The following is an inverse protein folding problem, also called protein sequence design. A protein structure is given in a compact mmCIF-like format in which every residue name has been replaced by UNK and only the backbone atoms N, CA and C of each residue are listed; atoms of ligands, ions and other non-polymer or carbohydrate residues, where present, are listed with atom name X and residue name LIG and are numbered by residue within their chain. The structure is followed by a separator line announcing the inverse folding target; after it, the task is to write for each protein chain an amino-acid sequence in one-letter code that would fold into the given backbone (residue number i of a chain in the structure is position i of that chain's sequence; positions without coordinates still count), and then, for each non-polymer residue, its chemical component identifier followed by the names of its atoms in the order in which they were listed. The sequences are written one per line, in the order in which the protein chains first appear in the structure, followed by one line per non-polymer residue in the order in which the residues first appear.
data_IF_777210556117
#
_entry.id   IF_777210556117
#
_cell.length_a   1.000
_cell.length_b   1.000
_cell.length_c   1.000
_cell.angle_alpha   90.00
_cell.angle_beta   90.00
_cell.angle_gamma   90.00
#
_symmetry.space_group_name_H-M   'P 1'
#
loop_
_entity.id
_entity.type
_entity.pdbx_description
1 polymer ?
#
# COMPACT_ATOMS: atom_id res chain seq x y z
N UNK A 1 2.43 20.79 8.42
CA UNK A 1 2.31 20.51 6.99
C UNK A 1 1.30 20.94 6.32
N UNK A 2 1.33 21.22 4.85
CA UNK A 2 0.51 21.21 4.11
C UNK A 2 -0.41 20.22 3.36
N UNK A 3 -1.69 20.26 3.63
CA UNK A 3 -2.60 19.49 2.75
C UNK A 3 -2.58 19.08 1.69
N UNK A 4 -1.74 19.43 0.78
CA UNK A 4 -2.00 19.17 -0.54
C UNK A 4 -1.25 17.84 -0.67
N UNK A 5 -2.38 17.01 -2.00
CA UNK A 5 -1.75 15.68 -2.33
C UNK A 5 -0.75 15.84 -3.39
N UNK A 6 0.09 15.36 -3.22
CA UNK A 6 1.61 14.15 -4.15
C UNK A 6 0.47 13.96 -5.08
N UNK A 7 1.08 13.61 -6.54
CA UNK A 7 1.11 12.25 -7.44
C UNK A 7 2.29 11.94 -8.21
N UNK A 8 2.35 10.71 -8.40
CA UNK A 8 3.25 9.48 -8.84
C UNK A 8 3.18 10.14 -9.97
N UNK A 9 4.25 9.80 -11.20
CA UNK A 9 4.04 9.74 -12.61
C UNK A 9 3.04 9.27 -13.36
N UNK A 10 2.35 8.14 -12.73
CA UNK A 10 0.88 7.41 -12.93
C UNK A 10 -0.03 8.22 -13.00
N UNK A 11 -0.03 9.45 -12.07
CA UNK A 11 -0.53 10.33 -11.62
C UNK A 11 -1.79 9.63 -10.13
N UNK A 12 -1.47 8.55 -9.72
CA UNK A 12 -1.86 7.85 -8.70
C UNK A 12 -1.90 9.29 -7.53
N UNK A 13 -2.33 9.49 -6.76
CA UNK A 13 -2.53 10.60 -5.41
C UNK A 13 -1.89 9.50 -4.14
N UNK A 14 -1.20 10.56 -3.55
CA UNK A 14 -0.30 10.08 -2.30
C UNK A 14 -0.03 11.46 -0.92
N UNK A 15 -0.34 11.02 0.01
CA UNK A 15 0.67 11.92 1.17
C UNK A 15 1.24 11.01 2.11
N UNK A 16 2.47 11.40 2.32
CA UNK A 16 3.53 10.28 2.69
C UNK A 16 4.29 11.43 3.97
N UNK A 17 5.09 11.06 4.76
CA UNK A 17 6.30 11.89 4.96
C UNK A 17 7.68 12.15 4.40
N UNK A 18 8.21 10.82 3.77
CA UNK A 18 9.22 10.64 3.24
C UNK A 18 9.21 9.66 1.47
N UNK A 19 9.26 10.27 1.02
CA UNK A 19 9.05 9.23 -0.70
C UNK A 19 10.68 8.41 -0.96
N UNK A 20 12.04 8.90 -0.28
CA UNK A 20 12.77 8.32 -0.64
C UNK A 20 12.95 6.74 0.14
N UNK A 21 12.38 7.07 1.53
CA UNK A 21 12.43 5.85 2.23
C UNK A 21 11.78 4.44 1.55
N UNK A 22 11.28 4.48 0.17
CA UNK A 22 10.21 4.02 -0.62
C UNK A 22 11.23 2.12 -1.02
N UNK A 23 12.75 2.65 -0.55
CA UNK A 23 13.65 1.16 -1.45
C UNK A 23 13.76 0.41 0.56
N UNK A 24 14.13 1.16 0.97
CA UNK A 24 14.05 0.40 2.11
C UNK A 24 12.50 -0.20 3.35
N UNK A 25 11.49 0.51 2.51
CA UNK A 25 10.13 -0.22 3.05
C UNK A 25 9.92 -1.75 2.30
N UNK A 26 10.51 -1.38 0.65
CA UNK A 26 9.92 -2.47 -0.36
C UNK A 26 11.05 -3.65 0.10
N UNK A 27 12.22 -3.61 0.68
CA UNK A 27 13.18 -4.71 1.78
C UNK A 27 12.36 -4.90 3.05
N UNK A 28 11.54 -4.40 3.69
CA UNK A 28 10.88 -4.90 5.04
C UNK A 28 9.38 -5.37 4.91
N UNK A 29 9.06 -5.13 3.35
CA UNK A 29 7.44 -5.92 2.95
C UNK A 29 8.03 -7.21 1.99
N UNK A 30 9.33 -6.98 1.52
CA UNK A 30 9.25 -8.76 1.14
C UNK A 30 9.96 -9.47 2.13
N UNK A 31 10.60 -8.90 3.30
CA UNK A 31 10.83 -9.84 4.66
C UNK A 31 9.43 -10.40 5.40
N UNK A 32 8.58 -9.30 5.12
CA UNK A 32 7.32 -9.95 5.80
C UNK A 32 6.51 -10.52 5.01
N UNK A 33 6.29 -10.44 3.52
CA UNK A 33 5.73 -11.93 2.86
C UNK A 33 6.20 -13.18 2.90
N UNK A 34 7.52 -13.33 3.23
CA UNK A 34 7.92 -14.82 3.93
C UNK A 34 7.32 -15.09 5.53
N UNK A 35 6.71 -14.73 6.21
CA UNK A 35 6.26 -14.42 7.13
C UNK A 35 4.64 -14.39 7.07
N UNK A 36 4.72 -13.94 5.93
CA UNK A 36 2.39 -14.36 5.48
C UNK A 36 2.42 -15.44 4.72
N UNK A 37 2.62 -16.21 4.97
CA UNK A 37 2.75 -17.39 3.98
C UNK A 37 0.76 -17.41 3.49
N UNK A 38 0.34 -17.42 4.32
CA UNK A 38 -1.21 -16.79 4.39
C UNK A 38 -1.90 -15.98 2.87
N UNK A 39 -1.48 -14.88 3.23
CA UNK A 39 -1.47 -14.07 1.99
C UNK A 39 -0.83 -14.19 0.58
N UNK A 40 0.29 -15.10 0.85
CA UNK A 40 0.77 -15.44 -0.64
C UNK A 40 0.27 -16.54 -0.81
N UNK A 41 -0.30 -17.21 -0.53
CA UNK A 41 -1.08 -18.61 -0.62
C UNK A 41 -2.55 -17.77 -1.71
N UNK A 42 -3.29 -16.85 -0.89
CA UNK A 42 -4.54 -16.28 -1.35
C UNK A 42 -4.22 -15.09 -2.87
N UNK A 43 -2.60 -15.20 -3.23
CA UNK A 43 -2.41 -14.10 -4.34
C UNK A 43 -2.42 -15.22 -5.37
N UNK A 44 -1.81 -16.28 -4.90
CA UNK A 44 -1.30 -17.39 -5.85
C UNK A 44 -2.71 -18.34 -6.41
N UNK A 45 -3.77 -18.17 -5.49
CA UNK A 45 -4.84 -19.03 -5.69
C UNK A 45 -5.89 -18.34 -6.42
N UNK A 46 -5.93 -17.28 -5.98
CA UNK A 46 -7.44 -16.07 -6.53
C UNK A 46 -6.76 -14.88 -7.58
N UNK A 47 -5.27 -14.79 -7.60
CA UNK A 47 -4.55 -14.01 -8.80
C UNK A 47 -5.63 -14.34 -10.12
N UNK A 48 -5.14 -15.51 -10.41
CA UNK A 48 -5.75 -15.83 -12.22
C UNK A 48 -7.54 -15.36 -12.05
N UNK A 49 -8.33 -15.89 -11.27
CA UNK A 49 -9.56 -14.99 -10.81
C UNK A 49 -9.74 -13.47 -11.15
N UNK A 50 -8.77 -12.81 -10.40
CA UNK A 50 -8.97 -11.71 -10.08
C UNK A 50 -10.06 -11.01 -9.77
N UNK A 51 -10.84 -11.64 -8.61
CA UNK A 51 -12.28 -11.49 -8.45
C UNK A 51 -12.40 -10.04 -7.69
N UNK A 52 -11.40 -9.49 -7.39
CA UNK A 52 -11.54 -7.90 -7.12
C UNK A 52 -11.53 -6.66 -8.31
N UNK A 53 -11.26 -7.10 -9.51
CA UNK A 53 -11.06 -6.53 -10.77
C UNK A 53 -12.44 -5.85 -10.77
N UNK A 54 -11.98 -4.38 -10.73
CA UNK A 54 -12.99 -3.28 -10.74
C UNK A 54 -13.42 -2.79 -9.50
N UNK A 55 -13.66 -3.88 -8.49
CA UNK A 55 -13.78 -2.97 -7.08
C UNK A 55 -12.79 -2.04 -6.50
N UNK A 56 -13.27 -1.05 -6.11
CA UNK A 56 -12.47 0.28 -5.14
C UNK A 56 -13.20 0.25 -3.77
N UNK A 57 -11.53 -0.04 -3.06
CA UNK A 57 -11.46 -0.67 -1.61
C UNK A 57 -10.92 0.49 -1.06
N UNK A 58 -11.56 1.28 0.28
CA UNK A 58 -10.92 1.52 1.25
C UNK A 58 -10.84 1.19 2.39
N UNK A 59 -9.28 0.30 2.75
CA UNK A 59 -9.34 -0.77 3.81
C UNK A 59 -7.84 0.16 4.50
N UNK A 60 -7.89 -0.65 5.84
CA UNK A 60 -6.79 -0.37 6.87
C UNK A 60 -5.78 -2.06 6.93
N UNK A 61 -6.02 -2.72 5.99
CA UNK A 61 -5.49 -4.13 5.82
C UNK A 61 -4.76 -4.63 4.76
N UNK A 62 -3.33 -4.82 4.13
CA UNK A 62 -3.23 -5.97 3.54
C UNK A 62 -3.40 -5.49 1.87
N UNK A 63 -3.16 -4.13 1.44
CA UNK A 63 -2.92 -3.71 0.36
C UNK A 63 -2.17 -4.24 -0.99
N UNK A 64 -1.39 -4.91 -0.42
CA UNK A 64 -0.75 -5.28 -2.21
C UNK A 64 -1.29 -6.81 -2.47
N UNK A 65 -1.66 -7.56 -1.33
CA UNK A 65 -2.62 -8.57 -1.62
C UNK A 65 -4.27 -8.13 -2.36
N UNK A 66 -4.74 -6.92 -1.93
CA UNK A 66 -6.18 -6.68 -2.97
C UNK A 66 -5.70 -6.31 -3.93
N UNK A 67 -4.44 -5.21 -4.03
CA UNK A 67 -3.84 -4.99 -5.70
C UNK A 67 -3.73 -6.14 -6.39
N UNK A 68 -3.06 -7.00 -6.01
CA UNK A 68 -2.88 -8.39 -6.77
C UNK A 68 -4.07 -9.04 -7.04
N UNK A 69 -5.34 -8.75 -6.57
CA UNK A 69 -6.61 -10.04 -6.69
C UNK A 69 -7.45 -8.57 -7.78
N UNK A 70 -6.58 -7.48 -7.90
CA UNK A 70 -7.34 -6.67 -9.09
C UNK A 70 -8.06 -5.25 -8.15
N UNK A 71 -8.11 -5.10 -7.32
CA UNK A 71 -8.38 -3.98 -6.44
C UNK A 71 -7.75 -2.45 -6.70
N UNK A 72 -8.76 -1.66 -6.59
CA UNK A 72 -7.78 -0.13 -7.03
C UNK A 72 -8.17 0.24 -5.45
N UNK A 73 -6.92 0.31 -4.36
CA UNK A 73 -6.80 0.28 -3.36
C UNK A 73 -6.33 2.28 -3.11
N UNK A 74 -7.25 2.63 -2.16
CA UNK A 74 -6.90 3.96 -1.46
C UNK A 74 -6.76 3.86 0.34
N UNK A 75 -5.39 4.13 0.73
CA UNK A 75 -5.51 3.62 2.18
C UNK A 75 -4.78 5.06 3.46
N UNK A 76 -4.99 4.81 4.34
CA UNK A 76 -4.70 5.34 5.53
C UNK A 76 -4.98 4.90 6.76
N UNK A 77 -3.89 5.70 8.06
CA UNK A 77 -3.84 5.15 9.00
C UNK A 77 -4.46 5.02 9.58
N UNK A 78 -5.03 4.08 10.70
CA UNK A 78 -6.01 4.21 11.96
C UNK A 78 -5.98 4.71 13.03
N UNK A 79 -4.39 4.62 13.32
CA UNK A 79 -3.38 5.57 14.04
C UNK A 79 -2.49 6.66 14.07
N UNK A 80 -2.57 7.56 14.65
CA UNK A 80 -1.45 8.46 13.67
C UNK A 80 -0.24 8.24 14.18
N UNK A 81 0.22 7.24 15.09
CA UNK A 81 1.70 6.83 15.67
C UNK A 81 1.86 5.33 15.25
N UNK A 82 1.07 4.75 14.24
CA UNK A 82 0.92 3.44 13.76
C UNK A 82 1.41 3.53 12.56
N UNK A 83 1.91 4.52 12.07
CA UNK A 83 2.72 4.33 10.19
C UNK A 83 3.90 4.20 10.22
N UNK A 84 4.05 3.04 9.81
CA UNK A 84 5.77 2.78 9.36
C UNK A 84 5.79 4.09 8.11
N UNK A 85 6.39 4.77 8.18
CA UNK A 85 6.85 5.94 7.07
C UNK A 85 7.26 5.33 5.54
N UNK A 86 8.22 4.00 6.21
CA UNK A 86 9.03 3.58 5.19
C UNK A 86 7.91 2.68 4.14
N UNK A 87 7.36 1.55 5.06
CA UNK A 87 6.49 1.78 4.41
C UNK A 87 5.04 1.81 3.55
N UNK A 88 4.53 2.85 4.65
CA UNK A 88 4.05 3.91 3.29
C UNK A 88 4.45 4.76 2.17
N UNK A 89 6.17 5.01 1.86
CA UNK A 89 6.20 5.26 1.17
C UNK A 89 6.22 4.24 -0.01
N UNK A 90 6.70 2.84 0.59
CA UNK A 90 6.57 1.75 -0.37
C UNK A 90 5.68 1.48 -1.46
N UNK A 91 4.61 1.28 -0.54
CA UNK A 91 2.98 1.16 -1.17
C UNK A 91 2.67 2.48 -1.86
N UNK A 92 2.75 3.61 -1.16
CA UNK A 92 2.55 5.14 -2.22
C UNK A 92 2.69 5.10 -3.73
N UNK A 93 4.77 4.43 -3.19
CA UNK A 93 5.08 4.55 -4.83
C UNK A 93 4.64 3.74 -6.13
N UNK A 94 4.35 2.45 -5.32
CA UNK A 94 4.52 1.15 -5.99
C UNK A 94 3.03 0.11 -6.61
N UNK A 95 1.91 0.45 -4.76
CA UNK A 95 0.73 -0.33 -5.47
C UNK A 95 -0.33 0.41 -4.90
N UNK A 96 -0.44 1.75 -4.02
CA UNK A 96 -2.06 2.28 -3.82
C UNK A 96 -1.53 3.57 -3.70
N UNK A 97 -3.07 4.54 -3.55
CA UNK A 97 -2.80 5.59 -2.80
C UNK A 97 -2.83 5.60 -1.47
N UNK A 98 -2.29 6.33 -0.65
CA UNK A 98 -1.79 6.46 0.77
C UNK A 98 -1.82 7.65 1.03
N UNK A 99 -2.54 7.83 2.47
CA UNK A 99 -2.61 9.41 2.91
C UNK A 99 -2.14 9.21 4.48
N UNK A 100 -0.92 9.37 5.13
CA UNK A 100 -0.55 9.38 6.08
C UNK A 100 0.19 9.77 6.40
N UNK A 101 0.34 10.79 7.93
CA UNK A 101 1.61 11.62 8.15
C UNK A 101 1.47 11.29 9.60
N UNK A 102 2.69 11.10 9.88
CA UNK A 102 3.45 11.16 11.53
C UNK A 102 3.18 12.61 11.52
N UNK A 103 3.49 13.11 12.79
CA UNK A 103 3.40 14.30 13.16
C UNK A 103 5.04 14.46 14.01
#
# INVERSE_FOLDING_TARGET
MSLFVEKTTAGREYKVRDLSQADFGRLEIELAEVEMLGLVSCRTEFGPSQPFKGARITDRCSIETLTALGAEVRWCSSNIFSTQDQAAAAIARDSAAVFCLER
#
